data_IF_993133067580
#
_entry.id   IF_993133067580
#
_cell.length_a   1.000
_cell.length_b   1.000
_cell.length_c   1.000
_cell.angle_alpha   90.00
_cell.angle_beta   90.00
_cell.angle_gamma   90.00
#
_symmetry.space_group_name_H-M   'P 1'
#
loop_
_entity.id
_entity.type
_entity.pdbx_description
1 polymer ?
#
# COMPACT_ATOMS: atom_id res chain seq x y z
N UNK A 1 8.96 5.27 14.43
CA UNK A 1 7.89 4.17 13.33
C UNK A 1 7.97 3.00 14.16
N UNK A 2 6.84 2.92 14.06
CA UNK A 2 6.17 1.59 14.82
C UNK A 2 5.43 1.11 13.15
N UNK A 3 6.04 -0.49 12.90
CA UNK A 3 5.31 -1.64 12.49
C UNK A 3 4.13 -2.69 12.81
N UNK A 4 3.48 -2.29 12.28
CA UNK A 4 2.17 -3.71 12.80
C UNK A 4 1.98 -3.95 12.13
N UNK A 5 1.26 -5.41 12.17
CA UNK A 5 0.50 -6.42 11.23
C UNK A 5 -1.18 -6.47 12.18
N UNK A 6 -1.72 -6.34 11.39
CA UNK A 6 -3.14 -6.55 11.30
C UNK A 6 -4.06 -7.25 10.49
N UNK A 7 -5.30 -7.99 10.90
CA UNK A 7 -6.14 -8.27 10.40
C UNK A 7 -7.71 -8.28 10.39
N UNK A 8 -7.69 -6.86 11.45
CA UNK A 8 -8.68 -6.56 11.81
C UNK A 8 -9.24 -5.08 10.83
N UNK A 9 -10.14 -4.23 11.17
CA UNK A 9 -10.85 -3.20 10.46
C UNK A 9 -9.82 -2.44 10.88
N UNK A 10 -9.59 -1.47 9.71
CA UNK A 10 -8.32 -0.18 9.86
C UNK A 10 -9.07 0.55 11.05
N UNK A 11 -10.05 0.79 11.03
CA UNK A 11 -10.66 1.80 12.13
C UNK A 11 -10.52 0.91 13.79
N UNK A 12 -10.43 -0.21 13.94
CA UNK A 12 -10.51 -0.86 14.94
C UNK A 12 -8.52 -0.52 15.42
N UNK A 13 -7.79 -0.67 14.18
CA UNK A 13 -6.58 -0.94 14.63
C UNK A 13 -6.15 1.08 14.85
N UNK A 14 -6.77 1.88 14.30
CA UNK A 14 -6.68 3.33 14.56
C UNK A 14 -7.10 3.46 16.08
N UNK A 15 -8.33 3.20 16.42
CA UNK A 15 -8.94 3.83 17.67
C UNK A 15 -8.01 2.59 18.61
N UNK A 16 -7.46 1.44 18.21
CA UNK A 16 -6.56 0.80 19.63
C UNK A 16 -5.10 1.67 19.48
N UNK A 17 -4.35 2.42 18.73
CA UNK A 17 -3.34 3.06 18.55
C UNK A 17 -3.80 4.11 18.58
N UNK A 18 -4.91 4.62 18.90
CA UNK A 18 -5.20 6.45 19.64
C UNK A 18 -5.18 6.94 18.29
N UNK A 19 -5.00 6.53 16.80
CA UNK A 19 -4.76 7.31 15.31
C UNK A 19 -6.17 7.67 15.13
N UNK A 20 -6.09 9.19 14.32
CA UNK A 20 -7.23 9.99 14.26
C UNK A 20 -6.64 9.94 12.72
N UNK A 21 -6.10 9.64 11.72
CA UNK A 21 -5.60 10.21 10.85
C UNK A 21 -4.57 8.93 9.87
N UNK A 22 -5.45 8.60 8.82
CA UNK A 22 -4.58 7.46 7.98
C UNK A 22 -4.00 8.43 6.87
N UNK A 23 -2.70 7.98 6.30
CA UNK A 23 -2.37 8.23 5.34
C UNK A 23 -2.58 7.84 4.12
N UNK A 24 -2.95 7.32 3.12
CA UNK A 24 -2.95 6.77 1.85
C UNK A 24 -1.95 7.28 0.53
N UNK A 25 -2.25 6.84 -0.04
CA UNK A 25 -0.48 6.78 -1.18
C UNK A 25 -1.91 7.02 -2.26
N UNK A 26 -1.63 7.64 -3.09
CA UNK A 26 -2.34 7.57 -4.94
C UNK A 26 -1.43 7.18 -5.66
N UNK A 27 -1.34 6.30 -6.82
CA UNK A 27 -0.94 5.79 -7.68
C UNK A 27 -0.99 6.20 -8.88
N UNK A 28 -2.46 5.79 -9.25
CA UNK A 28 -2.74 6.48 -10.46
C UNK A 28 -4.56 6.36 -10.17
N UNK A 29 -5.03 6.86 -11.47
CA UNK A 29 -6.27 7.51 -11.34
C UNK A 29 -7.29 5.61 -11.00
N UNK A 30 -6.81 4.92 -10.99
CA UNK A 30 -7.73 4.12 -11.10
C UNK A 30 -7.68 3.55 -9.68
N UNK A 31 -6.94 4.11 -9.23
CA UNK A 31 -6.43 3.84 -7.45
C UNK A 31 -7.27 4.42 -6.79
N UNK A 32 -8.02 5.62 -6.72
CA UNK A 32 -8.98 6.91 -6.49
C UNK A 32 -10.22 6.35 -6.24
N UNK A 33 -10.46 5.41 -7.32
CA UNK A 33 -11.71 4.84 -7.02
C UNK A 33 -12.09 4.02 -5.76
N UNK A 34 -11.27 2.84 -5.86
CA UNK A 34 -11.21 2.18 -4.60
C UNK A 34 -10.99 2.72 -3.16
N UNK A 35 -9.92 3.74 -3.22
CA UNK A 35 -9.38 4.07 -2.22
C UNK A 35 -10.94 5.59 -1.64
N UNK A 36 -11.28 6.02 -2.34
CA UNK A 36 -12.85 6.70 -2.34
C UNK A 36 -13.97 5.88 -1.33
N UNK A 37 -13.78 4.94 -2.14
CA UNK A 37 -15.37 3.71 -1.40
C UNK A 37 -14.52 3.33 0.27
N UNK A 38 -13.01 2.79 0.10
CA UNK A 38 -12.74 3.10 1.49
C UNK A 38 -12.91 3.73 2.61
N UNK A 39 -12.35 4.81 1.95
CA UNK A 39 -12.45 6.22 2.84
C UNK A 39 -13.78 5.82 3.60
N UNK A 40 -14.83 6.75 2.38
CA UNK A 40 -15.94 6.73 2.36
C UNK A 40 -16.63 5.65 3.92
N UNK A 41 -16.49 4.37 3.61
CA UNK A 41 -16.51 3.37 4.09
C UNK A 41 -15.87 3.67 5.93
N UNK A 42 -14.95 4.19 6.07
CA UNK A 42 -14.32 3.92 7.22
C UNK A 42 -14.55 5.03 8.18
N UNK A 43 -15.34 6.49 7.20
CA UNK A 43 -15.77 7.34 7.96
C UNK A 43 -17.12 6.94 8.47
N UNK A 44 -17.62 6.20 7.97
CA UNK A 44 -19.08 6.11 8.50
C UNK A 44 -18.57 4.65 9.47
N UNK A 45 -18.38 4.09 9.76
CA UNK A 45 -17.30 3.34 10.92
C UNK A 45 -16.82 3.91 11.75
N UNK A 46 -15.73 5.18 11.92
CA UNK A 46 -15.30 6.19 12.98
C UNK A 46 -15.47 7.21 12.04
N UNK A 47 -16.54 8.24 12.44
CA UNK A 47 -16.24 9.59 11.83
C UNK A 47 -15.12 10.73 12.68
N UNK A 48 -14.52 9.84 13.14
CA UNK A 48 -13.42 10.53 14.38
C UNK A 48 -12.21 10.43 13.40
N UNK A 49 -11.98 9.44 12.60
CA UNK A 49 -10.56 9.28 11.95
C UNK A 49 -10.74 9.71 10.26
N UNK A 50 -9.78 10.50 9.83
CA UNK A 50 -9.71 11.10 8.42
C UNK A 50 -8.82 10.87 8.04
N UNK A 51 -8.83 10.62 6.30
CA UNK A 51 -7.92 9.99 5.06
C UNK A 51 -7.59 10.96 4.50
N UNK A 52 -6.13 11.19 4.76
CA UNK A 52 -5.38 11.82 4.14
C UNK A 52 -4.70 11.31 3.09
N UNK A 53 -4.95 11.52 1.49
CA UNK A 53 -3.95 11.30 0.22
C UNK A 53 -2.91 11.90 -0.04
N UNK A 54 -2.07 11.38 -0.38
CA UNK A 54 -0.96 12.05 -0.88
C UNK A 54 -0.33 10.68 -2.49
N UNK A 55 -0.25 11.73 -3.48
CA UNK A 55 0.05 11.55 -4.87
C UNK A 55 1.03 10.58 -4.86
N UNK A 56 1.63 10.21 -5.53
CA UNK A 56 2.87 9.42 -5.89
C UNK A 56 3.83 10.29 -7.23
N UNK A 57 5.20 10.59 -6.74
CA UNK A 57 6.14 10.81 -8.04
C UNK A 57 5.69 10.70 -9.19
N UNK A 58 5.66 11.11 -10.27
CA UNK A 58 5.68 10.56 -11.75
C UNK A 58 6.70 9.26 -11.95
N UNK A 59 7.79 9.55 -11.70
CA UNK A 59 8.78 8.30 -11.61
C UNK A 59 8.53 7.06 -10.81
N UNK A 60 7.51 6.71 -10.17
CA UNK A 60 7.43 5.25 -10.01
C UNK A 60 5.75 4.84 -10.07
N UNK A 61 4.95 5.52 -10.47
CA UNK A 61 3.65 6.05 -10.55
C UNK A 61 3.17 4.45 -11.44
N UNK A 62 4.09 4.13 -12.57
CA UNK A 62 4.47 2.58 -13.30
C UNK A 62 4.22 1.45 -12.32
N UNK A 63 5.23 1.59 -11.12
CA UNK A 63 5.58 0.20 -10.14
C UNK A 63 4.41 -0.81 -10.01
N UNK A 64 4.43 -1.57 -10.40
CA UNK A 64 3.47 -1.98 -9.02
C UNK A 64 3.60 -3.33 -8.60
N UNK A 65 3.42 -4.16 -7.71
CA UNK A 65 3.97 -5.39 -6.96
C UNK A 65 3.71 -6.64 -8.00
N UNK A 66 2.45 -6.61 -8.80
CA UNK A 66 2.51 -7.79 -9.89
C UNK A 66 3.11 -7.69 -11.34
N UNK A 67 3.54 -6.33 -11.48
CA UNK A 67 4.40 -6.37 -12.66
C UNK A 67 5.83 -6.97 -11.99
N UNK A 68 5.98 -6.19 -11.25
CA UNK A 68 7.73 -6.93 -10.48
C UNK A 68 7.81 -8.13 -10.61
N UNK A 69 6.63 -9.03 -9.50
CA UNK A 69 6.85 -10.19 -9.90
C UNK A 69 6.97 -11.15 -11.13
N UNK A 70 6.04 -10.29 -12.09
CA UNK A 70 5.67 -11.13 -13.05
C UNK A 70 7.77 -10.72 -14.18
N UNK A 71 7.71 -9.64 -14.14
CA UNK A 71 9.50 -9.54 -14.39
C UNK A 71 10.40 -10.17 -13.68
N UNK A 72 10.37 -10.86 -12.36
CA UNK A 72 11.45 -11.49 -11.72
C UNK A 72 10.95 -12.63 -12.08
N UNK A 73 9.82 -13.17 -11.91
CA UNK A 73 9.21 -14.44 -12.49
C UNK A 73 9.78 -15.31 -14.17
N UNK A 74 9.74 -13.79 -15.06
CA UNK A 74 10.22 -14.24 -16.28
C UNK A 74 12.19 -14.41 -16.31
N UNK A 75 12.59 -13.87 -15.61
CA UNK A 75 14.06 -13.58 -15.16
C UNK A 75 14.93 -12.40 -15.36
N UNK A 76 13.80 -11.58 -15.36
CA UNK A 76 14.27 -9.63 -15.25
C UNK A 76 14.77 -9.66 -13.93
N UNK A 77 15.60 -8.17 -14.20
CA UNK A 77 16.39 -7.47 -13.17
C UNK A 77 14.98 -6.43 -12.44
N UNK A 78 14.74 -6.61 -11.16
CA UNK A 78 14.45 -6.07 -10.80
C UNK A 78 14.77 -5.04 -9.92
N UNK A 79 16.12 -5.14 -9.94
CA UNK A 79 16.90 -4.36 -8.88
C UNK A 79 16.40 -2.97 -8.98
N UNK A 80 15.97 -2.34 -9.97
CA UNK A 80 15.76 -0.83 -10.19
C UNK A 80 14.14 -0.22 -9.77
N UNK A 81 13.22 -1.44 -9.01
CA UNK A 81 11.89 -1.27 -8.52
C UNK A 81 11.91 -1.24 -7.20
N UNK A 82 12.68 -2.01 -6.95
CA UNK A 82 12.48 -2.82 -5.61
C UNK A 82 13.77 -2.72 -4.90
N UNK A 83 13.77 -2.85 -3.24
CA UNK A 83 14.86 -3.14 -2.49
C UNK A 83 15.87 -4.31 -2.42
N UNK A 84 16.68 -4.44 -2.03
CA UNK A 84 17.50 -5.70 -2.25
C UNK A 84 16.85 -7.02 -1.10
N UNK A 85 16.15 -6.36 0.18
CA UNK A 85 15.11 -7.14 0.62
C UNK A 85 14.54 -7.80 0.06
N UNK A 86 13.58 -7.33 -1.11
CA UNK A 86 12.67 -7.47 -1.50
C UNK A 86 12.79 -8.74 -2.93
N UNK A 87 14.28 -8.46 -3.06
CA UNK A 87 14.80 -9.18 -4.34
C UNK A 87 15.26 -10.43 -3.08
N UNK A 88 15.65 -10.64 -2.47
CA UNK A 88 16.03 -11.72 -1.54
C UNK A 88 14.56 -12.43 -0.70
N UNK A 89 13.84 -12.04 -1.13
CA UNK A 89 12.29 -12.56 -0.59
C UNK A 89 11.47 -13.37 -1.92
N UNK A 90 11.79 -12.62 -2.66
CA UNK A 90 11.16 -12.97 -4.26
C UNK A 90 12.08 -14.34 -4.64
N UNK A 91 13.68 -14.21 -4.46
CA UNK A 91 14.15 -15.48 -4.79
C UNK A 91 14.02 -16.78 -3.80
N UNK A 92 13.31 -16.31 -2.64
CA UNK A 92 13.21 -17.55 -1.91
C UNK A 92 12.53 -17.99 -2.15
N UNK A 93 11.36 -17.20 -2.68
CA UNK A 93 9.68 -17.88 -2.67
C UNK A 93 9.73 -18.42 -3.66
N UNK A 94 10.87 -18.44 -5.06
CA UNK A 94 10.68 -19.28 -6.40
C UNK A 94 9.47 -18.69 -6.86
N UNK A 95 8.93 -17.58 -6.96
CA UNK A 95 7.21 -17.80 -7.99
C UNK A 95 7.92 -16.74 -9.22
#
# INVERSE_FOLDING_TARGET
IKVLYFNTLTTSLCKKNRATIIFRGLRAVSDFEYEFQMTGMNYKLNPNIETIFLMSSDNNSFISSNFVKEVHKLGGDVSNFVSKNTISILDKKNI
#
